data_IF_877119110590
#
_entry.id   IF_877119110590
#
_cell.length_a   1.000
_cell.length_b   1.000
_cell.length_c   1.000
_cell.angle_alpha   90.00
_cell.angle_beta   90.00
_cell.angle_gamma   90.00
#
_symmetry.space_group_name_H-M   'P 1'
#
loop_
_entity.id
_entity.type
_entity.pdbx_description
1 polymer ?
#
# COMPACT_ATOMS: atom_id res chain seq x y z
N UNK A 1 -12.97 -9.13 -7.49
CA UNK A 1 -12.43 -8.26 -6.15
C UNK A 1 -11.23 -8.20 -5.90
N UNK A 2 -10.08 -7.14 -5.83
CA UNK A 2 -8.44 -7.30 -5.92
C UNK A 2 -8.67 -7.03 -4.54
N UNK A 3 -7.42 -7.68 -4.21
CA UNK A 3 -7.21 -7.64 -2.66
C UNK A 3 -6.69 -5.87 -1.95
N UNK A 4 -5.69 -5.36 -2.65
CA UNK A 4 -5.43 -4.14 -2.70
C UNK A 4 -6.72 -2.85 -2.64
N UNK A 5 -7.69 -3.42 -3.10
CA UNK A 5 -8.98 -3.04 -2.95
C UNK A 5 -9.51 -2.58 -1.38
N UNK A 6 -9.15 -3.72 -0.61
CA UNK A 6 -9.54 -3.41 0.71
C UNK A 6 -8.71 -2.68 1.99
N UNK A 7 -9.18 -1.75 2.68
CA UNK A 7 -8.31 -0.96 3.03
C UNK A 7 -8.22 -1.72 4.50
N UNK A 8 -8.98 -2.47 4.89
CA UNK A 8 -8.85 -3.13 6.20
C UNK A 8 -7.68 -4.51 5.69
N UNK A 9 -7.28 -4.98 4.31
CA UNK A 9 -6.19 -6.23 3.91
C UNK A 9 -5.10 -5.29 4.23
N UNK A 10 -5.18 -4.04 3.38
CA UNK A 10 -3.73 -2.87 3.58
C UNK A 10 -3.37 -3.14 4.45
N UNK A 11 -3.88 -2.07 5.45
CA UNK A 11 -3.43 -2.00 6.67
C UNK A 11 -3.21 -3.38 7.60
N UNK A 12 -3.74 -3.88 7.64
CA UNK A 12 -3.60 -5.50 8.27
C UNK A 12 -2.11 -5.86 7.54
N UNK A 13 -1.81 -5.34 6.67
CA UNK A 13 -0.21 -6.31 5.61
C UNK A 13 0.43 -5.34 6.45
N UNK A 14 0.10 -3.82 5.93
CA UNK A 14 1.10 -3.29 5.97
C UNK A 14 1.61 -2.61 7.67
N UNK A 15 0.50 -1.98 8.36
CA UNK A 15 0.50 -1.93 9.37
C UNK A 15 0.89 -3.47 10.58
N UNK A 16 0.15 -4.06 10.94
CA UNK A 16 0.17 -5.37 11.67
C UNK A 16 0.87 -6.37 11.27
N UNK A 17 1.44 -6.59 10.24
CA UNK A 17 2.40 -7.39 10.01
C UNK A 17 3.70 -6.46 9.27
N UNK A 18 3.59 -5.47 9.10
CA UNK A 18 4.90 -4.65 8.53
C UNK A 18 5.71 -5.18 7.10
N UNK A 19 4.55 -6.07 6.23
CA UNK A 19 4.80 -6.14 5.14
C UNK A 19 5.49 -4.76 4.47
N UNK A 20 6.26 -4.93 3.55
CA UNK A 20 6.64 -3.81 2.57
C UNK A 20 5.80 -3.97 1.42
N UNK A 21 5.63 -2.74 0.64
CA UNK A 21 4.63 -2.43 -0.41
C UNK A 21 5.28 -3.79 -1.58
N UNK A 22 6.39 -4.22 -1.61
CA UNK A 22 6.71 -4.42 -2.19
C UNK A 22 6.53 -6.20 -2.50
N UNK A 23 5.89 -6.50 -1.01
CA UNK A 23 5.92 -8.02 -0.60
C UNK A 23 4.11 -8.04 -0.97
N UNK A 24 3.60 -6.97 -0.29
CA UNK A 24 2.24 -6.72 -0.61
C UNK A 24 1.40 -6.90 -1.91
N UNK A 25 2.46 -6.44 -3.12
CA UNK A 25 2.84 -6.51 -4.26
C UNK A 25 2.44 -7.80 -4.93
N UNK A 26 2.77 -7.95 -4.38
CA UNK A 26 3.30 -10.04 -4.87
C UNK A 26 2.05 -10.72 -4.48
N UNK A 27 1.68 -10.20 -3.33
CA UNK A 27 0.65 -11.21 -2.55
C UNK A 27 -0.73 -10.44 -3.16
N UNK A 28 -0.59 -9.60 -3.81
CA UNK A 28 -1.74 -9.13 -4.90
C UNK A 28 -1.49 -9.51 -6.23
N UNK A 29 -0.65 -9.58 -6.48
CA UNK A 29 -0.42 -9.85 -8.24
C UNK A 29 -0.56 -8.52 -9.04
N UNK A 30 0.08 -7.39 -8.33
CA UNK A 30 -0.17 -5.84 -9.00
C UNK A 30 1.47 -5.16 -9.13
N UNK A 31 1.20 -4.37 -9.33
CA UNK A 31 2.74 -3.49 -9.18
C UNK A 31 2.65 -2.91 -7.87
N UNK A 32 4.44 -2.44 -7.26
CA UNK A 32 4.58 -2.01 -6.18
C UNK A 32 3.81 -0.90 -6.44
N UNK A 33 3.90 -0.27 -7.66
CA UNK A 33 2.99 1.33 -7.66
C UNK A 33 1.67 1.71 -7.36
N UNK A 34 0.81 0.29 -7.57
CA UNK A 34 -0.39 0.57 -7.16
C UNK A 34 -0.63 -0.19 -5.70
N UNK A 35 -0.12 -0.80 -5.19
CA UNK A 35 -0.12 -0.85 -3.72
C UNK A 35 -0.06 0.52 -3.03
N UNK A 36 1.35 1.12 -3.17
CA UNK A 36 1.94 2.39 -2.39
C UNK A 36 0.65 3.53 -2.60
N UNK A 37 0.25 3.61 -4.21
CA UNK A 37 -1.49 4.59 -4.24
C UNK A 37 -2.29 4.20 -3.44
N UNK A 38 -1.94 3.12 -3.35
CA UNK A 38 -3.45 2.61 -2.33
C UNK A 38 -3.22 2.99 -0.59
N UNK A 39 -2.31 2.61 -0.48
CA UNK A 39 -1.53 2.87 0.94
C UNK A 39 -1.64 4.67 1.07
N UNK A 40 -1.21 5.45 0.46
CA UNK A 40 -1.33 6.81 0.38
C UNK A 40 -2.55 7.55 0.21
N UNK A 41 -3.38 6.67 -0.66
CA UNK A 41 -5.22 7.34 -0.66
C UNK A 41 -5.39 6.66 0.92
N UNK A 42 -5.83 5.79 1.23
CA UNK A 42 -5.79 5.26 2.78
C UNK A 42 -5.22 5.94 4.36
N UNK A 43 -4.38 6.89 3.44
CA UNK A 43 -3.51 7.50 4.50
C UNK A 43 -2.22 6.77 5.35
N UNK A 44 -2.19 5.15 4.60
CA UNK A 44 -1.59 4.20 5.43
C UNK A 44 0.23 5.09 5.86
N UNK A 45 0.01 5.68 4.81
CA UNK A 45 1.48 5.96 4.58
C UNK A 45 1.80 7.68 4.19
N UNK A 46 2.41 8.06 4.14
CA UNK A 46 2.51 9.68 4.31
C UNK A 46 3.27 10.50 2.67
N UNK A 47 2.91 10.88 2.18
CA UNK A 47 3.25 11.59 0.84
C UNK A 47 4.86 12.22 1.44
N UNK A 48 5.81 12.04 0.76
CA UNK A 48 7.26 12.81 1.26
C UNK A 48 6.84 14.27 0.62
N UNK A 49 7.19 15.33 1.16
CA UNK A 49 6.99 17.04 0.66
C UNK A 49 8.04 16.90 -0.21
N UNK A 50 9.01 16.55 -0.50
CA UNK A 50 10.26 16.96 -1.43
C UNK A 50 9.74 17.03 -2.48
N UNK A 51 8.46 15.83 -2.60
CA UNK A 51 7.86 15.68 -4.26
C UNK A 51 7.57 17.07 -4.81
N UNK A 52 7.22 17.65 -4.00
CA UNK A 52 6.40 19.14 -5.27
C UNK A 52 7.68 19.53 -6.01
N UNK A 53 7.93 19.69 -6.50
CA UNK A 53 8.53 20.33 -6.94
C UNK A 53 8.02 20.97 -7.68
#
# INVERSE_FOLDING_TARGET
>A
MKLYDSEAWLRKRYVLEKKTVREMAIEAKCSHMTIQRCLERYGLIKKPRKWTK
#
